data_IF_466514174983
#
_entry.id   IF_466514174983
#
_cell.length_a   1.000
_cell.length_b   1.000
_cell.length_c   1.000
_cell.angle_alpha   90.00
_cell.angle_beta   90.00
_cell.angle_gamma   90.00
#
_symmetry.space_group_name_H-M   'P 1'
#
loop_
_entity.id
_entity.type
_entity.pdbx_description
1 polymer ?
#
# COMPACT_ATOMS: atom_id res chain seq x y z
N UNK A 1 41.51 28.12 -9.64
CA UNK A 1 40.35 28.50 -8.57
C UNK A 1 39.16 28.41 -9.68
N UNK A 2 38.69 29.56 -10.38
CA UNK A 2 37.64 28.87 -10.68
C UNK A 2 36.92 27.72 -11.45
N UNK A 3 38.30 27.12 -12.00
CA UNK A 3 37.78 25.60 -12.54
C UNK A 3 37.31 24.93 -11.19
N UNK A 4 37.79 25.00 -9.92
CA UNK A 4 37.12 24.01 -8.79
C UNK A 4 36.03 24.68 -8.31
N UNK A 5 35.04 26.00 -8.28
CA UNK A 5 34.71 26.77 -7.86
C UNK A 5 33.20 25.70 -8.73
N UNK A 6 33.73 25.78 -10.30
CA UNK A 6 32.50 25.29 -11.21
C UNK A 6 32.45 23.45 -10.92
N UNK A 7 33.58 22.77 -10.82
CA UNK A 7 33.46 21.53 -10.60
C UNK A 7 32.29 20.89 -8.89
N UNK A 8 32.72 21.80 -8.09
CA UNK A 8 31.74 22.14 -6.85
C UNK A 8 30.24 22.17 -7.11
N UNK A 9 30.17 23.44 -7.83
CA UNK A 9 28.56 23.75 -8.27
C UNK A 9 27.65 22.49 -9.25
N UNK A 10 28.39 22.11 -9.87
CA UNK A 10 28.13 20.65 -10.71
C UNK A 10 27.66 19.58 -9.69
N UNK A 11 28.66 19.40 -8.84
CA UNK A 11 28.55 18.11 -8.05
C UNK A 11 27.40 18.36 -7.30
N UNK A 12 26.62 20.03 -6.32
CA UNK A 12 25.87 20.32 -5.54
C UNK A 12 24.63 20.17 -6.41
N UNK A 13 24.62 20.42 -7.74
CA UNK A 13 23.42 20.26 -8.24
C UNK A 13 22.48 18.94 -8.23
N UNK A 14 23.44 18.00 -8.37
CA UNK A 14 23.57 16.51 -8.61
C UNK A 14 22.73 15.68 -7.15
N UNK A 15 23.55 16.34 -6.48
CA UNK A 15 23.61 15.85 -4.95
C UNK A 15 22.30 16.71 -4.33
N UNK A 16 22.01 17.60 -4.53
CA UNK A 16 20.34 18.18 -3.98
C UNK A 16 19.23 17.84 -3.99
N UNK A 17 18.91 17.39 -5.18
CA UNK A 17 18.00 16.42 -5.37
C UNK A 17 17.65 15.45 -5.06
N UNK A 18 18.76 14.72 -4.61
CA UNK A 18 18.61 13.14 -4.40
C UNK A 18 18.47 12.78 -2.66
N UNK A 19 19.23 14.14 -2.12
CA UNK A 19 18.92 14.59 -0.78
C UNK A 19 17.53 15.11 -0.17
N UNK A 20 16.60 15.49 -1.17
CA UNK A 20 15.31 15.82 -1.24
C UNK A 20 14.28 14.89 -1.08
N UNK A 21 15.15 14.06 -2.24
CA UNK A 21 14.34 12.44 -2.11
C UNK A 21 14.38 11.37 -1.18
N UNK A 22 15.36 11.83 -0.37
CA UNK A 22 15.57 11.08 0.72
C UNK A 22 14.35 11.53 1.79
N UNK A 23 14.59 12.52 2.12
CA UNK A 23 14.04 13.40 3.23
C UNK A 23 11.96 13.14 3.12
N UNK A 24 11.45 13.00 2.23
CA UNK A 24 10.62 12.73 2.02
C UNK A 24 10.02 11.59 2.28
N UNK A 25 10.54 10.36 2.96
CA UNK A 25 10.26 9.05 3.72
C UNK A 25 9.85 9.64 5.14
N UNK A 26 10.00 10.57 5.64
CA UNK A 26 9.54 10.81 7.01
C UNK A 26 8.28 10.97 7.60
N UNK A 27 7.06 11.46 6.69
CA UNK A 27 6.16 11.81 6.77
C UNK A 27 5.10 10.49 7.20
N UNK A 28 5.30 9.23 6.75
CA UNK A 28 4.58 7.76 7.28
C UNK A 28 4.79 7.69 8.79
N UNK A 29 5.73 8.07 9.92
CA UNK A 29 5.69 8.12 11.18
C UNK A 29 4.24 8.53 11.71
N UNK A 30 4.05 9.38 11.91
CA UNK A 30 2.74 10.27 12.01
C UNK A 30 1.63 9.39 11.97
N UNK A 31 1.16 9.07 10.36
CA UNK A 31 0.11 8.03 9.93
C UNK A 31 0.01 7.27 10.41
N UNK A 32 1.36 6.28 11.09
CA UNK A 32 1.56 4.90 11.32
C UNK A 32 1.06 4.94 13.40
N UNK A 33 1.73 5.79 13.59
CA UNK A 33 1.12 5.95 14.94
C UNK A 33 -0.36 6.43 15.36
N UNK A 34 -1.01 7.04 15.10
CA UNK A 34 -2.16 7.27 14.85
C UNK A 34 -2.71 6.54 14.16
N UNK A 35 -2.47 5.37 13.42
CA UNK A 35 -3.15 4.25 12.97
C UNK A 35 -2.72 3.36 14.13
N UNK A 36 -2.14 2.92 14.90
CA UNK A 36 -1.56 2.31 15.94
C UNK A 36 -2.33 2.58 17.35
N UNK A 37 -2.97 4.04 17.38
CA UNK A 37 -3.66 4.29 18.33
C UNK A 37 -5.13 3.96 18.18
N UNK A 38 -5.61 4.06 17.03
CA UNK A 38 -7.28 3.42 16.73
C UNK A 38 -7.43 1.80 16.90
N UNK A 39 -6.11 1.63 16.24
CA UNK A 39 -5.73 -0.22 16.14
C UNK A 39 -6.11 -0.65 18.04
N UNK A 40 -5.11 0.19 19.26
CA UNK A 40 -5.57 -0.32 19.87
C UNK A 40 -6.62 0.34 20.39
N UNK A 41 -7.27 1.02 20.07
CA UNK A 41 -8.57 1.19 20.27
C UNK A 41 -9.96 0.60 20.55
N UNK A 42 -9.37 -0.22 19.15
CA UNK A 42 -10.22 -1.54 18.90
C UNK A 42 -9.44 -3.17 19.33
N UNK A 43 -8.51 -2.91 20.30
CA UNK A 43 -8.11 -4.05 20.85
C UNK A 43 -7.25 -4.43 20.01
N UNK A 44 -6.58 -4.54 18.81
CA UNK A 44 -5.42 -4.85 18.09
C UNK A 44 -4.26 -3.83 18.09
N UNK A 45 -3.10 -5.07 18.41
CA UNK A 45 -1.66 -4.40 18.71
C UNK A 45 -1.29 -5.15 17.68
N UNK A 46 -1.00 -3.95 15.83
CA UNK A 46 -0.12 -4.50 15.15
C UNK A 46 1.13 -4.69 15.16
N UNK A 47 1.82 -5.14 14.81
CA UNK A 47 3.69 -5.66 15.24
C UNK A 47 4.35 -5.69 13.94
N UNK A 48 3.41 -6.13 12.82
CA UNK A 48 3.62 -5.56 11.44
C UNK A 48 2.66 -4.14 10.43
N UNK A 49 3.05 -2.98 10.37
CA UNK A 49 2.49 -2.50 9.57
C UNK A 49 3.15 -1.62 8.25
N UNK A 50 2.22 -1.11 6.99
CA UNK A 50 2.30 -0.57 6.30
C UNK A 50 1.77 0.39 5.54
N UNK A 51 1.88 1.26 4.43
CA UNK A 51 1.07 2.34 4.21
C UNK A 51 1.38 1.97 2.50
N UNK A 52 0.11 2.58 1.91
CA UNK A 52 0.04 2.81 0.25
C UNK A 52 -0.14 3.64 0.23
N UNK A 53 -0.48 4.55 -1.25
CA UNK A 53 -0.97 5.64 -1.14
C UNK A 53 -2.36 6.58 -0.70
N UNK A 54 -3.18 5.74 -0.44
CA UNK A 54 -4.64 6.00 0.05
C UNK A 54 -5.03 5.12 1.15
N UNK A 55 -3.96 4.70 2.33
CA UNK A 55 -4.16 3.92 3.28
C UNK A 55 -3.03 3.19 4.10
N UNK A 56 -3.69 2.89 5.44
CA UNK A 56 -2.38 2.02 6.40
C UNK A 56 -2.82 1.02 6.80
N UNK A 57 -2.56 -0.15 6.70
CA UNK A 57 -2.58 -1.28 7.04
C UNK A 57 -2.04 -1.70 7.90
N UNK A 58 -2.11 -2.93 9.07
CA UNK A 58 -1.25 -3.59 10.15
C UNK A 58 -1.41 -5.11 10.37
N UNK A 59 -0.97 -5.84 10.22
CA UNK A 59 -0.73 -7.24 10.83
C UNK A 59 -0.36 -7.83 12.36
N UNK A 60 -1.62 -7.98 13.39
CA UNK A 60 -1.60 -8.32 14.93
C UNK A 60 -0.87 -9.81 14.86
N UNK A 61 0.26 -10.43 14.58
CA UNK A 61 0.54 -11.41 14.69
C UNK A 61 0.02 -12.41 15.77
N UNK A 62 -0.19 -11.88 17.09
CA UNK A 62 -0.36 -12.74 18.22
C UNK A 62 -2.24 -13.00 17.84
N UNK A 63 -2.75 -11.97 17.89
CA UNK A 63 -4.24 -12.20 17.95
C UNK A 63 -4.90 -13.20 16.44
N UNK A 64 -3.60 -13.28 15.10
CA UNK A 64 -4.28 -13.30 14.19
C UNK A 64 -5.36 -12.08 13.48
N UNK A 65 -5.10 -11.01 13.33
CA UNK A 65 -5.84 -9.92 13.09
C UNK A 65 -5.73 -9.15 12.29
N UNK A 66 -5.75 -8.54 10.80
CA UNK A 66 -5.82 -7.60 9.89
C UNK A 66 -6.34 -6.68 10.01
N UNK A 67 -5.54 -5.25 10.12
CA UNK A 67 -6.49 -4.17 10.44
C UNK A 67 -5.72 -3.37 9.12
N UNK A 68 -6.85 -2.53 8.48
CA UNK A 68 -6.65 -1.40 8.09
C UNK A 68 -7.49 -0.23 7.46
N UNK A 69 -6.98 0.71 7.09
CA UNK A 69 -7.51 2.05 6.78
C UNK A 69 -7.77 2.40 5.25
N UNK A 70 -8.63 2.89 4.56
CA UNK A 70 -8.25 2.88 3.09
C UNK A 70 -9.40 4.21 2.71
N UNK A 71 -8.75 5.24 2.36
CA UNK A 71 -9.12 6.75 2.02
C UNK A 71 -9.81 6.39 0.64
N UNK A 72 -9.72 5.33 -0.25
CA UNK A 72 -10.52 5.12 -1.29
C UNK A 72 -12.12 4.43 -0.76
N UNK A 73 -12.14 3.68 0.27
CA UNK A 73 -13.20 2.86 0.70
C UNK A 73 -14.32 4.05 1.45
N UNK A 74 -13.44 4.21 2.71
CA UNK A 74 -14.04 5.10 3.63
C UNK A 74 -12.58 5.17 5.19
N UNK A 75 -12.79 6.26 6.10
CA UNK A 75 -11.90 6.41 6.74
C UNK A 75 -12.04 6.20 7.72
N UNK A 76 -12.59 4.58 8.37
CA UNK A 76 -12.84 3.62 9.61
C UNK A 76 -11.92 2.85 9.47
N UNK A 77 -11.38 2.55 10.50
CA UNK A 77 -10.43 1.08 10.64
C UNK A 77 -11.43 -0.26 10.80
N UNK A 78 -11.01 -0.44 9.96
CA UNK A 78 -11.59 -2.01 9.18
C UNK A 78 -10.88 -3.03 10.02
N UNK A 79 -10.95 -4.23 10.75
CA UNK A 79 -10.95 -5.28 11.20
C UNK A 79 -10.89 -6.48 10.95
N UNK A 80 -10.16 -7.80 10.20
CA UNK A 80 -9.98 -8.89 9.25
C UNK A 80 -9.61 -10.12 10.34
N UNK A 81 -10.33 -11.01 10.78
CA UNK A 81 -9.51 -11.96 11.66
C UNK A 81 -8.78 -12.75 10.51
N UNK A 82 -7.83 -13.51 10.26
CA UNK A 82 -7.15 -13.53 9.27
C UNK A 82 -7.32 -15.12 9.59
N UNK A 83 -7.81 -15.96 11.12
CA UNK A 83 -7.97 -17.50 10.58
C UNK A 83 -9.00 -17.28 10.29
N UNK A 84 -10.10 -16.53 9.15
CA UNK A 84 -11.35 -16.95 9.02
C UNK A 84 -10.71 -16.55 6.93
N UNK A 85 -9.52 -16.37 6.16
CA UNK A 85 -9.20 -15.91 5.35
C UNK A 85 -8.53 -17.00 4.44
N UNK A 86 -9.02 -17.56 3.82
CA UNK A 86 -8.53 -19.19 3.10
C UNK A 86 -7.91 -18.48 1.95
N UNK A 87 -7.84 -17.12 1.13
CA UNK A 87 -7.55 -17.45 -0.06
C UNK A 87 -7.38 -15.49 -0.19
N UNK A 88 -6.05 -15.27 -0.54
CA UNK A 88 -5.99 -13.93 -0.64
C UNK A 88 -4.85 -13.50 -1.63
N UNK A 89 -5.17 -12.43 -2.55
CA UNK A 89 -4.77 -12.10 -3.66
C UNK A 89 -5.12 -10.69 -4.36
N UNK A 90 -4.23 -10.11 -5.79
CA UNK A 90 -4.30 -8.59 -6.04
C UNK A 90 -4.96 -9.31 -7.11
N UNK A 91 -6.03 -8.55 -7.09
CA UNK A 91 -7.00 -8.35 -8.74
C UNK A 91 -6.75 -7.02 -9.59
N UNK A 92 -6.25 -7.12 -10.76
CA UNK A 92 -5.99 -6.04 -11.58
C UNK A 92 -7.07 -6.11 -12.56
N UNK A 93 -7.19 -4.63 -12.62
CA UNK A 93 -8.59 -4.23 -13.85
C UNK A 93 -8.10 -2.92 -14.43
N UNK A 94 -8.18 -3.24 -16.15
CA UNK A 94 -7.48 -3.06 -16.93
C UNK A 94 -8.30 -2.70 -18.04
N UNK A 95 -8.11 -1.47 -18.72
CA UNK A 95 -9.15 -1.18 -19.56
C UNK A 95 -8.63 -0.61 -21.15
N UNK A 96 -8.75 -1.40 -22.06
CA UNK A 96 -8.28 -1.03 -23.11
C UNK A 96 -9.05 0.16 -23.93
N UNK A 97 -7.73 1.52 -24.21
CA UNK A 97 -8.08 2.39 -24.87
C UNK A 97 -7.36 2.52 -26.69
N UNK A 98 -7.97 2.51 -27.57
CA UNK A 98 -7.18 3.08 -29.17
C UNK A 98 -6.86 4.16 -28.65
N UNK A 99 -5.61 4.43 -28.69
CA UNK A 99 -4.91 5.42 -29.33
C UNK A 99 -4.16 5.07 -30.25
N UNK A 100 -4.29 6.51 -31.17
CA UNK A 100 -3.28 6.34 -32.59
C UNK A 100 -3.75 4.91 -33.28
N UNK A 101 -4.94 4.22 -33.30
CA UNK A 101 -5.34 2.96 -34.00
C UNK A 101 -4.54 1.54 -33.50
N UNK A 102 -3.51 1.76 -32.39
CA UNK A 102 -3.42 0.84 -31.28
C UNK A 102 -4.50 1.01 -30.02
N UNK A 103 -3.96 -0.51 -30.16
CA UNK A 103 -5.53 -0.93 -28.79
C UNK A 103 -4.12 -0.82 -27.38
N UNK A 104 -3.99 -0.19 -26.79
CA UNK A 104 -3.61 0.01 -25.06
C UNK A 104 -3.78 -0.56 -23.91
N UNK A 105 -3.41 -0.80 -23.05
CA UNK A 105 -4.13 -1.85 -22.11
C UNK A 105 -3.53 -1.12 -20.87
N UNK A 106 -4.37 -0.16 -20.33
CA UNK A 106 -4.38 0.50 -19.39
C UNK A 106 -4.93 0.06 -18.10
N UNK A 107 -3.92 -0.31 -16.43
CA UNK A 107 -4.17 -0.37 -15.69
C UNK A 107 -4.87 0.51 -14.67
N UNK A 108 -6.14 0.51 -14.50
CA UNK A 108 -6.87 1.26 -14.36
C UNK A 108 -7.24 0.82 -12.04
N UNK A 109 -7.34 0.04 -11.84
CA UNK A 109 -7.68 -0.22 -10.72
C UNK A 109 -6.99 -1.09 -9.80
N UNK A 110 -6.44 -1.37 -8.73
CA UNK A 110 -5.74 -2.27 -7.83
C UNK A 110 -6.45 -2.70 -7.03
N UNK A 111 -6.98 -3.80 -6.51
CA UNK A 111 -7.84 -4.48 -5.34
C UNK A 111 -6.87 -5.88 -5.05
N UNK A 112 -7.25 -5.59 -3.34
CA UNK A 112 -6.52 -7.13 -2.50
C UNK A 112 -7.80 -7.09 -2.05
N UNK A 113 -8.12 -8.59 -2.56
CA UNK A 113 -9.21 -9.50 -2.35
C UNK A 113 -8.91 -10.54 -1.43
N UNK A 114 -9.66 -10.85 -0.34
CA UNK A 114 -9.75 -11.75 0.73
C UNK A 114 -10.62 -12.79 0.68
N UNK A 115 -10.61 -14.09 0.80
CA UNK A 115 -12.04 -14.72 0.48
C UNK A 115 -12.03 -15.65 1.58
N UNK A 116 -12.98 -15.60 2.27
CA UNK A 116 -13.05 -16.42 3.89
C UNK A 116 -13.84 -17.90 3.87
N UNK A 117 -13.63 -18.74 4.54
CA UNK A 117 -13.97 -19.99 4.33
C UNK A 117 -15.57 -19.85 4.35
N UNK A 118 -16.54 -18.48 4.51
CA UNK A 118 -17.63 -18.39 4.07
C UNK A 118 -17.91 -17.93 2.72
N UNK A 119 -17.24 -18.02 1.85
CA UNK A 119 -17.36 -17.45 0.71
C UNK A 119 -17.59 -15.98 0.60
N UNK A 120 -17.43 -15.27 1.80
CA UNK A 120 -17.50 -13.88 2.19
C UNK A 120 -16.43 -13.04 1.44
N UNK A 121 -16.62 -11.88 0.20
CA UNK A 121 -15.17 -11.54 -0.16
C UNK A 121 -15.16 -10.35 0.36
N UNK A 122 -13.95 -9.71 0.91
CA UNK A 122 -13.65 -8.43 1.58
C UNK A 122 -12.69 -7.68 0.55
N UNK A 123 -13.06 -6.92 0.26
CA UNK A 123 -12.56 -6.31 -1.23
C UNK A 123 -11.67 -4.92 -0.48
N UNK A 124 -10.62 -4.64 -0.68
CA UNK A 124 -9.76 -3.35 -0.27
C UNK A 124 -9.04 -2.53 -1.03
N UNK A 125 -9.84 -1.43 -2.03
CA UNK A 125 -9.58 -0.57 -3.32
C UNK A 125 -7.80 -0.41 -2.69
N UNK A 126 -6.85 -0.63 -3.50
CA UNK A 126 -5.49 0.05 -2.92
C UNK A 126 -5.40 1.21 -3.91
N UNK A 127 -5.67 1.22 -5.47
CA UNK A 127 -5.56 2.29 -6.60
C UNK A 127 -6.49 2.00 -7.28
N UNK A 128 -7.20 3.52 -7.73
CA UNK A 128 -8.18 3.55 -8.91
C UNK A 128 -7.64 5.14 -9.64
N UNK A 129 -7.06 4.69 -11.03
CA UNK A 129 -6.81 6.01 -11.78
C UNK A 129 -7.73 6.63 -11.97
N UNK A 130 -9.20 7.08 -11.75
CA UNK A 130 -10.17 8.50 -11.92
C UNK A 130 -9.51 8.68 -10.29
N UNK A 131 -9.52 8.73 -9.62
CA UNK A 131 -9.13 8.98 -8.25
C UNK A 131 -7.04 9.20 -8.36
N UNK A 132 -6.28 8.62 -8.60
CA UNK A 132 -4.92 9.28 -8.65
C UNK A 132 -4.39 8.77 -9.92
N UNK A 133 -3.73 10.27 -10.73
CA UNK A 133 -3.10 9.61 -11.91
C UNK A 133 -2.09 8.90 -12.07
N UNK A 134 -1.05 8.61 -11.01
CA UNK A 134 0.01 7.76 -10.85
C UNK A 134 -0.42 6.52 -10.17
N UNK A 135 -0.12 5.48 -10.58
CA UNK A 135 -0.34 4.14 -9.66
C UNK A 135 1.08 3.98 -8.35
N UNK A 136 2.30 5.02 -8.82
CA UNK A 136 3.30 4.89 -7.59
C UNK A 136 3.85 3.24 -7.85
N UNK A 137 4.15 3.37 -6.08
CA UNK A 137 4.57 2.14 -6.06
C UNK A 137 3.11 0.94 -5.49
N UNK A 138 1.63 1.73 -5.61
CA UNK A 138 0.80 1.09 -4.92
C UNK A 138 0.29 -0.60 -5.47
N UNK A 139 1.09 -0.52 -6.71
CA UNK A 139 0.64 -2.12 -7.30
C UNK A 139 1.68 -2.92 -6.49
N UNK A 140 3.06 -2.78 -5.95
CA UNK A 140 4.30 -3.42 -5.13
C UNK A 140 3.26 -3.41 -3.74
N UNK A 141 2.97 -2.69 -3.08
CA UNK A 141 2.18 -2.53 -1.81
C UNK A 141 1.65 -3.39 -1.52
N UNK A 142 0.15 -3.39 -2.82
CA UNK A 142 -1.08 -4.66 -2.51
C UNK A 142 -0.01 -5.95 -2.63
N UNK A 143 0.92 -6.60 -3.74
CA UNK A 143 1.73 -7.50 -3.55
C UNK A 143 2.24 -8.11 -2.07
N UNK A 144 2.97 -7.15 -1.94
CA UNK A 144 3.74 -7.21 -0.43
C UNK A 144 2.73 -7.34 0.91
N UNK A 145 1.23 -6.85 0.54
CA UNK A 145 0.35 -6.85 1.85
C UNK A 145 -0.02 -7.85 1.70
N UNK A 146 -0.30 -8.91 0.67
CA UNK A 146 -1.20 -9.81 0.24
C UNK A 146 -0.12 -11.10 0.39
N UNK A 147 1.18 -10.94 -0.20
CA UNK A 147 2.27 -12.02 0.66
C UNK A 147 2.45 -12.10 1.90
N UNK A 148 2.39 -11.23 2.84
CA UNK A 148 2.65 -10.63 4.63
C UNK A 148 0.96 -11.86 5.05
N UNK A 149 0.12 -11.58 3.74
CA UNK A 149 -1.10 -11.87 4.59
C UNK A 149 -1.43 -13.46 4.36
N UNK A 150 -0.63 -14.26 3.30
CA UNK A 150 -0.73 -14.94 2.79
C UNK A 150 0.19 -16.05 4.03
N UNK A 151 1.66 -15.30 4.01
CA UNK A 151 2.72 -16.29 5.17
C UNK A 151 2.01 -16.21 6.38
N UNK A 152 1.00 -15.82 6.59
CA UNK A 152 -0.22 -16.07 7.35
C UNK A 152 -1.03 -17.25 7.68
N UNK A 153 -1.73 -16.93 6.34
CA UNK A 153 -2.98 -17.94 6.67
C UNK A 153 -2.60 -19.36 6.05
N UNK A 154 -1.36 -19.40 5.20
CA UNK A 154 -0.73 -21.14 5.32
C UNK A 154 -0.23 -21.44 6.15
N UNK A 155 0.21 -20.56 8.00
CA UNK A 155 0.16 -21.12 8.59
C UNK A 155 -0.87 -21.62 9.36
N UNK A 156 -1.77 -21.45 9.08
CA UNK A 156 -3.43 -22.03 9.42
C UNK A 156 -3.68 -22.91 8.70
N UNK A 157 -3.29 -23.28 7.64
CA UNK A 157 -3.78 -24.25 6.82
C UNK A 157 -3.26 -25.96 6.78
#
# INVERSE_FOLDING_TARGET
MASTIINIVLVLIIIIPMLYFMIGKKGNKNVINEFKSKAKDAGVNPDKTGTWQNGVFGIDSTQSKFCYISHLKDDDLHVVDLKEVKHCEVSKVYQTESVHSQDISMLKSVYVNMKTAQKTEIIIPVYNASKNLQIGDDLLDAIDMVKMINAKISTYA
#
